data_IF_633828307248
#
_entry.id   IF_633828307248
#
_cell.length_a   1.000
_cell.length_b   1.000
_cell.length_c   1.000
_cell.angle_alpha   90.00
_cell.angle_beta   90.00
_cell.angle_gamma   90.00
#
_symmetry.space_group_name_H-M   'P 1'
#
loop_
_entity.id
_entity.type
_entity.pdbx_description
1 polymer ?
#
# COMPACT_ATOMS: atom_id res chain seq x y z
N UNK A 1 31.25 -39.19 -47.58
CA UNK A 1 31.22 -38.46 -46.22
C UNK A 1 31.56 -38.97 -44.59
N UNK A 2 32.02 -39.97 -44.26
CA UNK A 2 31.92 -40.53 -43.29
C UNK A 2 32.09 -40.00 -41.62
N UNK A 3 31.37 -39.43 -41.38
CA UNK A 3 31.12 -39.24 -39.92
C UNK A 3 31.81 -40.40 -38.90
N UNK A 4 33.27 -39.94 -38.39
CA UNK A 4 33.85 -40.13 -37.34
C UNK A 4 33.44 -40.14 -36.17
N UNK A 5 32.51 -41.29 -35.71
CA UNK A 5 32.01 -40.72 -33.88
C UNK A 5 33.49 -41.28 -33.12
N UNK A 6 33.91 -40.10 -32.30
CA UNK A 6 35.00 -39.90 -31.35
C UNK A 6 34.72 -39.84 -30.46
N UNK A 7 34.94 -41.09 -29.05
CA UNK A 7 34.30 -41.19 -28.14
C UNK A 7 35.07 -40.45 -27.04
N UNK A 8 34.91 -39.38 -27.23
CA UNK A 8 35.44 -38.21 -25.71
C UNK A 8 34.11 -38.13 -25.04
N UNK A 9 34.41 -38.06 -23.59
CA UNK A 9 33.70 -38.36 -22.38
C UNK A 9 33.95 -37.18 -21.85
N UNK A 10 32.66 -36.08 -22.79
CA UNK A 10 32.52 -34.61 -22.75
C UNK A 10 31.14 -34.74 -22.01
N UNK A 11 31.17 -33.67 -20.86
CA UNK A 11 29.86 -32.87 -20.31
C UNK A 11 28.96 -32.31 -21.46
N UNK A 12 27.85 -33.27 -21.39
CA UNK A 12 26.50 -32.89 -21.92
C UNK A 12 25.58 -31.36 -21.71
N UNK A 13 25.11 -30.94 -22.76
CA UNK A 13 24.54 -29.83 -22.43
C UNK A 13 23.16 -30.48 -21.93
N UNK A 14 22.49 -29.60 -21.21
CA UNK A 14 21.13 -29.52 -20.73
C UNK A 14 20.86 -28.29 -20.84
N UNK A 15 19.79 -27.93 -21.48
CA UNK A 15 18.99 -26.63 -22.37
C UNK A 15 16.91 -27.16 -21.55
N UNK A 16 16.36 -26.18 -21.37
CA UNK A 16 15.17 -26.10 -21.32
C UNK A 16 14.38 -25.78 -22.50
N UNK A 17 12.87 -26.06 -22.91
CA UNK A 17 12.41 -26.24 -23.84
C UNK A 17 11.73 -24.61 -23.78
N UNK A 18 11.16 -24.73 -21.91
CA UNK A 18 10.16 -24.00 -21.73
C UNK A 18 11.22 -22.55 -21.68
N UNK A 19 10.53 -21.36 -21.96
CA UNK A 19 11.25 -20.35 -21.97
C UNK A 19 11.12 -19.19 -20.17
N UNK A 20 10.26 -20.39 -19.37
CA UNK A 20 10.11 -19.75 -18.00
C UNK A 20 10.92 -20.73 -16.82
N UNK A 21 11.78 -20.29 -16.20
CA UNK A 21 12.18 -21.05 -14.65
C UNK A 21 10.41 -20.98 -13.76
N UNK A 22 9.89 -19.99 -13.76
CA UNK A 22 8.88 -19.89 -12.88
C UNK A 22 7.40 -20.80 -13.60
N UNK A 23 6.65 -21.70 -12.98
CA UNK A 23 5.82 -22.99 -13.56
C UNK A 23 4.78 -23.52 -12.77
N UNK A 24 3.57 -22.89 -13.27
CA UNK A 24 2.29 -23.28 -11.97
C UNK A 24 2.18 -24.53 -12.15
N UNK A 25 2.14 -25.25 -11.00
CA UNK A 25 1.56 -26.57 -11.17
C UNK A 25 -0.13 -27.20 -11.94
N UNK A 26 0.54 -28.01 -12.53
CA UNK A 26 -0.20 -28.56 -13.85
C UNK A 26 0.69 -28.20 -15.04
N UNK A 27 1.39 -27.01 -15.14
CA UNK A 27 2.31 -27.06 -16.06
C UNK A 27 3.36 -28.41 -16.77
N UNK A 28 3.58 -28.07 -18.34
CA UNK A 28 4.97 -29.12 -18.59
C UNK A 28 5.93 -28.80 -18.59
N UNK A 29 7.07 -29.61 -17.92
CA UNK A 29 8.42 -28.91 -17.50
C UNK A 29 9.44 -30.36 -18.81
N UNK A 30 10.14 -29.00 -20.16
CA UNK A 30 10.80 -30.02 -20.85
C UNK A 30 12.21 -29.42 -20.48
N UNK A 31 13.45 -30.83 -20.66
CA UNK A 31 14.41 -30.51 -20.70
C UNK A 31 14.81 -31.29 -21.73
N UNK A 32 15.90 -30.94 -22.45
CA UNK A 32 16.70 -31.67 -23.44
C UNK A 32 17.89 -31.55 -23.34
N UNK A 33 18.46 -32.91 -23.46
CA UNK A 33 20.16 -33.56 -22.81
C UNK A 33 20.67 -33.34 -24.41
N UNK A 34 21.55 -33.07 -24.26
CA UNK A 34 22.15 -33.36 -25.94
C UNK A 34 23.79 -33.40 -26.10
N UNK A 35 24.41 -34.72 -26.49
CA UNK A 35 25.43 -34.95 -26.09
C UNK A 35 26.37 -33.77 -27.38
N UNK A 36 28.03 -33.68 -26.47
CA UNK A 36 28.24 -32.96 -27.38
C UNK A 36 29.09 -33.20 -29.29
N UNK A 37 28.91 -34.39 -29.34
CA UNK A 37 29.33 -34.62 -30.39
C UNK A 37 28.30 -36.26 -30.75
N UNK A 38 27.82 -36.54 -32.13
CA UNK A 38 27.14 -37.37 -32.27
C UNK A 38 27.58 -38.63 -31.96
N UNK A 39 26.76 -39.62 -31.65
CA UNK A 39 27.15 -40.74 -31.28
C UNK A 39 26.85 -41.39 -31.99
N UNK A 40 27.47 -42.58 -32.31
CA UNK A 40 27.04 -44.02 -33.26
C UNK A 40 26.04 -45.10 -32.72
N UNK A 41 25.94 -44.82 -31.47
CA UNK A 41 25.31 -45.54 -30.52
C UNK A 41 24.09 -44.94 -30.08
N UNK A 42 23.04 -45.58 -29.34
CA UNK A 42 22.32 -45.20 -28.09
C UNK A 42 23.03 -45.18 -27.15
N UNK A 43 22.85 -44.11 -26.23
CA UNK A 43 23.53 -44.05 -24.96
C UNK A 43 22.20 -43.92 -24.07
N UNK A 44 22.64 -44.03 -22.92
CA UNK A 44 21.64 -44.06 -21.65
C UNK A 44 21.26 -42.52 -20.99
N UNK A 45 20.80 -41.50 -21.33
CA UNK A 45 20.67 -40.49 -20.27
C UNK A 45 19.97 -40.18 -19.03
N UNK A 46 20.32 -39.75 -17.80
CA UNK A 46 20.00 -39.82 -16.74
C UNK A 46 19.65 -38.48 -16.33
N UNK A 47 18.49 -38.12 -15.99
CA UNK A 47 18.05 -36.74 -15.47
C UNK A 47 18.30 -36.59 -13.90
N UNK A 48 18.85 -35.64 -13.37
CA UNK A 48 19.21 -35.47 -11.84
C UNK A 48 18.31 -34.46 -11.11
N UNK A 49 17.90 -34.36 -10.12
CA UNK A 49 17.08 -33.02 -9.27
C UNK A 49 17.89 -33.35 -8.06
N UNK A 50 18.47 -32.13 -8.02
CA UNK A 50 19.03 -32.06 -6.37
C UNK A 50 19.98 -33.69 -6.02
N UNK A 51 20.64 -33.97 -7.15
CA UNK A 51 21.75 -34.93 -7.04
C UNK A 51 20.60 -36.94 -7.06
N UNK A 52 19.48 -36.35 -7.21
CA UNK A 52 18.63 -37.65 -7.14
C UNK A 52 18.18 -37.65 -8.58
N UNK A 53 18.32 -39.19 -9.26
CA UNK A 53 18.06 -39.55 -10.48
C UNK A 53 16.41 -39.78 -10.38
N UNK A 54 16.26 -39.07 -11.76
CA UNK A 54 14.08 -38.89 -11.79
C UNK A 54 13.82 -39.49 -13.12
N UNK A 55 14.47 -39.50 -13.74
CA UNK A 55 14.32 -39.87 -15.26
C UNK A 55 15.46 -40.41 -16.08
N UNK A 56 15.58 -41.56 -16.77
CA UNK A 56 15.93 -42.62 -17.31
C UNK A 56 15.76 -42.66 -19.12
N UNK A 57 16.59 -42.06 -20.21
CA UNK A 57 15.81 -42.44 -21.71
C UNK A 57 16.80 -42.70 -22.21
N UNK A 58 16.09 -43.66 -23.09
CA UNK A 58 18.02 -44.09 -23.91
C UNK A 58 17.72 -43.24 -25.54
N UNK A 59 18.64 -42.65 -25.74
CA UNK A 59 18.88 -42.24 -27.19
C UNK A 59 20.49 -42.04 -27.60
N UNK A 60 19.99 -41.74 -29.00
CA UNK A 60 21.37 -41.54 -29.78
C UNK A 60 22.32 -40.14 -29.13
N UNK A 61 21.85 -38.97 -29.66
CA UNK A 61 22.40 -37.84 -29.89
C UNK A 61 21.87 -36.64 -28.51
N UNK A 62 20.60 -36.56 -28.85
CA UNK A 62 19.41 -35.71 -28.02
C UNK A 62 18.59 -37.09 -27.20
N UNK A 63 18.11 -36.32 -25.76
CA UNK A 63 16.95 -36.83 -25.87
C UNK A 63 16.07 -35.33 -24.99
N UNK A 64 14.64 -35.96 -25.35
CA UNK A 64 13.93 -34.97 -24.22
C UNK A 64 13.22 -35.45 -23.27
N UNK A 65 13.44 -35.20 -21.56
CA UNK A 65 12.68 -35.05 -20.41
C UNK A 65 11.56 -34.40 -20.24
N UNK A 66 10.40 -35.12 -20.35
CA UNK A 66 9.36 -34.22 -20.56
C UNK A 66 8.43 -34.31 -18.73
N UNK A 67 8.19 -33.85 -17.84
CA UNK A 67 7.73 -33.65 -16.25
C UNK A 67 6.63 -32.88 -15.65
N UNK A 68 5.53 -33.45 -15.32
CA UNK A 68 3.80 -32.75 -15.53
C UNK A 68 4.58 -32.18 -13.73
N UNK A 69 4.40 -31.38 -13.97
CA UNK A 69 5.05 -29.99 -12.59
C UNK A 69 3.93 -29.91 -11.51
N UNK A 70 4.39 -30.27 -10.19
CA UNK A 70 4.49 -30.36 -9.17
C UNK A 70 4.96 -29.62 -7.92
N UNK A 71 4.74 -29.25 -7.11
CA UNK A 71 5.52 -28.26 -5.99
C UNK A 71 6.60 -29.31 -6.17
N UNK A 72 6.83 -30.72 -5.66
CA UNK A 72 8.04 -31.33 -5.34
C UNK A 72 9.28 -31.02 -6.56
N UNK A 73 8.65 -30.79 -7.75
CA UNK A 73 9.86 -30.43 -8.53
C UNK A 73 10.86 -29.08 -8.73
N UNK A 74 10.48 -28.52 -7.22
CA UNK A 74 11.73 -27.69 -6.84
C UNK A 74 12.92 -27.96 -6.87
N UNK A 75 14.10 -27.40 -7.35
CA UNK A 75 15.27 -28.02 -7.08
C UNK A 75 16.23 -27.83 -8.71
N UNK A 76 17.40 -28.09 -8.03
CA UNK A 76 18.68 -28.11 -9.25
C UNK A 76 18.63 -29.44 -10.54
N UNK A 77 18.45 -29.36 -11.48
CA UNK A 77 18.53 -29.90 -12.76
C UNK A 77 19.89 -30.78 -13.45
N UNK A 78 20.17 -31.47 -13.42
CA UNK A 78 21.36 -31.96 -14.12
C UNK A 78 20.85 -33.32 -14.81
N UNK A 79 22.10 -33.56 -15.97
CA UNK A 79 21.81 -34.20 -16.91
C UNK A 79 23.32 -35.44 -17.16
N UNK A 80 23.61 -36.58 -16.78
CA UNK A 80 24.47 -37.43 -17.60
C UNK A 80 24.41 -38.24 -18.24
N UNK A 81 25.34 -38.80 -19.43
CA UNK A 81 25.01 -39.64 -20.57
C UNK A 81 25.92 -41.33 -19.74
N UNK A 82 25.43 -42.60 -20.55
CA UNK A 82 26.54 -43.67 -20.09
C UNK A 82 26.19 -44.65 -21.05
N UNK A 83 27.62 -45.11 -21.53
CA UNK A 83 27.15 -45.97 -22.36
C UNK A 83 27.25 -47.53 -22.15
N UNK A 84 26.90 -48.67 -22.50
CA UNK A 84 26.37 -50.24 -22.48
C UNK A 84 27.48 -50.44 -21.56
N UNK A 85 28.85 -50.01 -21.70
CA UNK A 85 30.22 -50.42 -21.37
C UNK A 85 30.48 -49.48 -20.08
N UNK A 86 29.36 -49.35 -19.37
CA UNK A 86 29.56 -48.31 -17.50
C UNK A 86 29.92 -47.50 -17.88
N UNK A 87 30.54 -47.03 -18.63
CA UNK A 87 31.43 -45.56 -18.96
C UNK A 87 30.36 -44.34 -19.00
N UNK A 88 30.49 -43.88 -17.79
CA UNK A 88 29.71 -42.18 -17.62
C UNK A 88 30.37 -40.85 -18.14
N UNK A 89 29.46 -40.11 -18.81
CA UNK A 89 29.69 -38.83 -18.89
C UNK A 89 30.12 -38.01 -17.13
N UNK A 90 30.68 -37.02 -17.48
CA UNK A 90 30.44 -35.94 -16.61
C UNK A 90 29.11 -34.98 -16.15
N UNK A 91 28.68 -34.21 -15.32
CA UNK A 91 27.50 -33.48 -15.30
C UNK A 91 27.75 -33.00 -16.05
N UNK A 92 26.27 -32.34 -16.77
CA UNK A 92 25.70 -31.03 -17.24
C UNK A 92 25.67 -29.99 -16.84
N UNK A 93 26.15 -28.56 -17.39
CA UNK A 93 25.07 -27.17 -17.18
C UNK A 93 24.30 -27.63 -15.97
N UNK A 94 23.92 -26.83 -14.78
CA UNK A 94 22.64 -26.83 -13.77
C UNK A 94 21.36 -26.09 -14.25
N UNK A 95 20.25 -26.38 -14.36
CA UNK A 95 18.92 -25.57 -14.30
C UNK A 95 18.56 -25.55 -12.99
N UNK A 96 18.34 -24.26 -12.28
CA UNK A 96 17.47 -24.57 -11.42
C UNK A 96 15.95 -23.95 -11.73
N UNK A 97 15.23 -24.79 -10.81
CA UNK A 97 13.26 -24.66 -11.02
C UNK A 97 13.08 -24.05 -9.26
N UNK A 98 12.31 -22.86 -9.33
CA UNK A 98 11.58 -22.08 -8.75
C UNK A 98 10.30 -22.49 -8.95
N UNK A 99 9.39 -22.89 -7.89
CA UNK A 99 7.97 -22.60 -7.88
C UNK A 99 7.86 -21.57 -6.82
N UNK A 100 6.80 -20.58 -8.00
CA UNK A 100 5.59 -19.59 -7.03
C UNK A 100 5.00 -20.11 -6.00
N UNK A 101 5.41 -20.49 -4.53
CA UNK A 101 4.28 -20.65 -3.76
C UNK A 101 3.21 -19.11 -3.76
N UNK A 102 1.77 -19.68 -3.29
CA UNK A 102 0.70 -18.98 -3.39
C UNK A 102 0.98 -17.58 -2.77
N UNK A 103 1.05 -16.83 -3.47
CA UNK A 103 1.30 -15.21 -3.00
C UNK A 103 -0.01 -15.23 -1.44
N UNK A 104 0.67 -14.45 -0.39
CA UNK A 104 -0.04 -14.28 0.67
C UNK A 104 -0.89 -12.90 0.95
N UNK A 105 -1.98 -13.19 1.20
CA UNK A 105 -2.59 -12.09 0.75
C UNK A 105 -1.92 -10.60 1.38
N UNK A 106 -1.73 -9.78 0.65
CA UNK A 106 -1.03 -8.56 1.39
C UNK A 106 -1.87 -7.60 2.15
N UNK A 107 -1.53 -7.27 3.17
CA UNK A 107 -1.86 -6.17 4.16
C UNK A 107 -2.19 -4.79 3.74
N UNK A 108 -3.30 -4.40 3.97
CA UNK A 108 -3.57 -3.31 3.91
C UNK A 108 -3.97 -2.41 5.06
N UNK A 109 -3.31 -1.25 5.05
CA UNK A 109 -3.72 -0.74 6.25
C UNK A 109 -4.17 0.96 6.26
N UNK A 110 -4.30 1.79 7.16
CA UNK A 110 -5.28 3.04 6.53
C UNK A 110 -4.34 3.92 7.72
N UNK A 111 -3.55 4.99 6.98
CA UNK A 111 -3.15 6.42 7.42
C UNK A 111 -3.70 7.96 7.69
N UNK A 112 -3.59 8.24 9.03
CA UNK A 112 -4.55 10.21 8.40
C UNK A 112 -2.75 10.83 8.12
N UNK A 113 -2.75 12.01 7.84
CA UNK A 113 -1.98 12.40 7.83
C UNK A 113 -1.61 13.75 9.42
N UNK A 114 -2.57 13.97 9.78
CA UNK A 114 -2.89 15.34 10.87
C UNK A 114 -3.75 14.27 12.21
N UNK A 115 -3.18 12.81 12.50
CA UNK A 115 -3.80 12.49 13.81
C UNK A 115 -4.84 12.62 14.11
N UNK A 116 -5.86 13.12 13.57
CA UNK A 116 -7.37 12.74 13.42
C UNK A 116 -8.08 11.79 13.25
N UNK A 117 -7.50 10.64 12.90
CA UNK A 117 -8.32 9.04 13.07
C UNK A 117 -8.81 8.57 14.34
N UNK A 118 -9.76 8.39 14.56
CA UNK A 118 -10.90 7.90 15.70
C UNK A 118 -10.84 6.52 14.91
N UNK A 119 -10.49 5.21 15.46
CA UNK A 119 -11.15 3.94 15.14
C UNK A 119 -12.74 4.30 15.91
N UNK A 120 -13.76 4.37 14.33
CA UNK A 120 -15.46 3.68 14.88
C UNK A 120 -15.08 2.49 15.55
N UNK A 121 -16.56 1.87 15.67
CA UNK A 121 -17.02 0.30 15.83
C UNK A 121 -16.59 -0.44 14.67
N UNK A 122 -16.64 0.27 13.50
CA UNK A 122 -16.89 -0.77 12.42
C UNK A 122 -15.33 -0.54 11.23
N UNK A 123 -14.61 0.58 11.29
CA UNK A 123 -13.05 0.95 10.66
C UNK A 123 -12.47 2.66 11.11
N UNK A 124 -11.30 2.93 10.38
CA UNK A 124 -10.95 4.19 10.95
C UNK A 124 -12.14 4.81 10.04
N UNK A 125 -12.04 6.07 10.35
CA UNK A 125 -12.97 7.15 10.73
C UNK A 125 -12.45 8.94 10.18
N UNK A 126 -12.28 9.24 9.09
CA UNK A 126 -11.51 10.68 8.85
C UNK A 126 -12.95 11.80 8.66
N UNK A 127 -12.39 13.30 9.06
CA UNK A 127 -13.35 14.14 8.94
C UNK A 127 -13.11 14.51 7.03
N UNK A 128 -14.26 15.37 6.61
CA UNK A 128 -14.11 15.76 5.62
C UNK A 128 -13.12 17.13 5.29
N UNK A 129 -12.56 16.87 4.08
CA UNK A 129 -11.27 17.78 3.97
C UNK A 129 -10.09 17.51 4.65
N UNK A 130 -10.02 16.55 5.45
CA UNK A 130 -8.47 16.17 5.50
C UNK A 130 -8.07 15.16 4.80
N UNK A 131 -6.68 15.12 4.57
CA UNK A 131 -5.66 13.76 4.11
C UNK A 131 -5.87 12.58 4.90
N UNK A 132 -5.70 11.76 3.97
CA UNK A 132 -5.66 10.30 4.36
C UNK A 132 -4.84 9.16 3.51
N UNK A 133 -4.31 8.00 3.87
CA UNK A 133 -3.20 7.34 2.84
C UNK A 133 -4.07 5.69 3.09
N UNK A 134 -4.17 5.11 2.36
CA UNK A 134 -4.05 3.80 2.21
C UNK A 134 -2.79 2.91 1.64
N UNK A 135 -2.72 2.54 2.53
CA UNK A 135 -0.81 1.97 2.46
C UNK A 135 -1.26 0.32 2.38
N UNK A 136 -0.69 -0.33 1.33
CA UNK A 136 -0.47 -1.53 0.73
C UNK A 136 0.86 -2.19 0.95
N UNK A 137 0.98 -3.48 1.65
CA UNK A 137 2.38 -3.78 1.63
C UNK A 137 2.49 -5.36 1.61
N UNK A 138 3.69 -6.02 1.31
CA UNK A 138 3.56 -7.34 1.40
C UNK A 138 4.86 -8.01 1.43
N UNK A 139 4.99 -9.60 1.84
CA UNK A 139 6.53 -9.41 3.02
C UNK A 139 7.50 -9.60 1.69
N UNK A 140 8.78 -9.17 1.96
CA UNK A 140 10.02 -9.34 1.01
C UNK A 140 10.51 -10.53 0.75
N UNK A 141 9.41 -10.77 -0.47
CA UNK A 141 9.48 -12.47 -1.13
C UNK A 141 10.51 -11.89 -3.07
N UNK A 142 9.89 -11.13 -3.70
CA UNK A 142 10.15 -10.33 -4.47
C UNK A 142 10.32 -8.86 -5.00
N UNK A 143 11.48 -8.25 -5.32
CA UNK A 143 11.79 -7.13 -5.88
C UNK A 143 10.92 -6.65 -6.79
N UNK A 144 10.02 -5.71 -5.85
CA UNK A 144 9.22 -4.29 -7.16
C UNK A 144 8.21 -4.93 -7.29
N UNK A 145 7.14 -5.08 -8.26
CA UNK A 145 5.67 -5.02 -8.38
C UNK A 145 4.85 -3.69 -8.50
N UNK A 146 3.68 -4.56 -8.29
CA UNK A 146 2.94 -3.58 -8.83
C UNK A 146 1.46 -3.25 -7.48
N UNK A 147 0.59 -2.65 -6.98
CA UNK A 147 -0.40 -3.00 -5.62
C UNK A 147 -1.25 -1.76 -6.37
N UNK A 148 -2.72 -3.05 -6.54
CA UNK A 148 -4.05 -2.24 -7.31
C UNK A 148 -4.97 -1.94 -5.95
N UNK A 149 -4.80 -1.23 -5.71
CA UNK A 149 -6.26 -0.42 -4.94
C UNK A 149 -7.71 -0.49 -5.64
N UNK A 150 -8.70 -1.24 -5.52
CA UNK A 150 -10.04 -1.51 -5.83
C UNK A 150 -10.93 -0.92 -4.80
N UNK A 151 -12.16 -0.51 -5.22
CA UNK A 151 -13.23 0.65 -4.29
C UNK A 151 -14.36 -0.01 -4.65
N UNK A 152 -14.93 -0.91 -3.81
CA UNK A 152 -16.59 -1.65 -3.81
C UNK A 152 -17.51 -1.18 -4.50
N UNK A 153 -17.58 0.26 -4.69
CA UNK A 153 -18.37 1.07 -5.33
C UNK A 153 -18.11 1.59 -6.80
N UNK A 154 -16.97 1.21 -7.39
CA UNK A 154 -16.48 1.47 -8.37
C UNK A 154 -15.57 0.42 -9.26
N UNK A 155 -15.17 0.56 -10.38
CA UNK A 155 -14.88 -0.37 -11.68
C UNK A 155 -13.91 0.25 -11.52
N UNK A 156 -13.32 1.70 -11.21
CA UNK A 156 -11.59 2.11 -11.06
C UNK A 156 -10.88 1.30 -10.11
N UNK A 157 -9.72 1.13 -10.62
CA UNK A 157 -8.79 0.65 -9.88
C UNK A 157 -7.49 1.47 -9.76
N UNK A 158 -6.82 2.01 -8.67
CA UNK A 158 -5.76 3.01 -8.18
C UNK A 158 -4.29 1.86 -8.51
N UNK A 159 -3.68 1.75 -9.50
CA UNK A 159 -2.41 1.14 -9.46
C UNK A 159 -1.23 2.25 -8.97
N UNK A 160 -1.03 1.58 -8.11
CA UNK A 160 1.42 1.97 -7.75
C UNK A 160 1.82 1.16 -7.81
N UNK A 161 3.46 1.64 -8.02
CA UNK A 161 4.84 0.67 -7.61
C UNK A 161 5.03 0.33 -6.54
N UNK A 162 5.25 -0.77 -6.30
CA UNK A 162 6.19 -1.14 -4.59
C UNK A 162 7.30 -0.67 -4.80
N UNK A 163 7.33 0.15 -3.50
CA UNK A 163 8.67 0.53 -3.13
C UNK A 163 8.82 0.34 -1.49
N UNK A 164 10.14 -0.84 -1.29
CA UNK A 164 10.10 -1.25 -0.47
C UNK A 164 8.97 -2.29 -0.02
N UNK A 165 8.44 -2.82 -0.91
CA UNK A 165 7.39 -4.08 -0.97
C UNK A 165 6.27 -3.10 -0.15
N UNK A 166 5.61 -1.73 -0.66
CA UNK A 166 4.64 -1.04 -0.31
C UNK A 166 4.20 -0.09 -1.29
N UNK A 167 3.12 0.19 -1.09
CA UNK A 167 2.36 1.67 -1.89
C UNK A 167 1.67 2.26 -0.89
N UNK A 168 1.60 3.40 -1.39
CA UNK A 168 0.94 4.37 -0.38
C UNK A 168 -0.05 5.17 -1.38
N UNK A 169 -1.35 4.94 -1.46
CA UNK A 169 -2.18 5.73 -2.32
C UNK A 169 -2.44 6.92 -1.31
N UNK A 170 -2.26 7.80 -2.02
CA UNK A 170 -2.68 9.22 -1.16
C UNK A 170 -4.04 9.82 -1.54
N UNK A 171 -4.88 9.84 -0.62
CA UNK A 171 -6.00 10.83 -0.89
C UNK A 171 -6.09 12.42 0.17
N UNK A 172 -5.50 13.46 -0.78
CA UNK A 172 -5.01 14.82 -0.06
C UNK A 172 -6.29 15.42 0.82
N UNK A 173 -7.71 15.30 -0.10
CA UNK A 173 -9.09 15.64 0.50
C UNK A 173 -10.14 14.98 0.40
N UNK A 174 -10.20 14.27 1.98
CA UNK A 174 -11.49 13.73 2.00
C UNK A 174 -13.01 13.98 1.60
N UNK A 175 -13.74 13.23 0.65
CA UNK A 175 -15.21 13.51 0.61
C UNK A 175 -16.13 12.05 0.84
N UNK A 176 -17.44 12.19 0.50
CA UNK A 176 -18.64 11.42 1.23
C UNK A 176 -18.30 10.09 -0.07
N UNK A 177 -17.97 11.24 -1.22
CA UNK A 177 -17.83 9.80 -2.50
C UNK A 177 -16.39 8.82 -1.92
N UNK A 178 -15.39 8.82 -1.11
CA UNK A 178 -14.48 8.16 -0.67
C UNK A 178 -14.97 7.39 0.34
N UNK A 179 -15.90 7.22 0.73
CA UNK A 179 -16.45 6.42 2.06
C UNK A 179 -16.83 4.90 1.31
N UNK A 180 -16.47 4.05 2.05
CA UNK A 180 -16.89 2.50 1.06
C UNK A 180 -15.47 2.04 1.84
N UNK A 181 -15.75 0.61 1.14
CA UNK A 181 -14.73 -0.27 1.16
C UNK A 181 -13.61 -0.24 0.06
N UNK A 182 -12.45 -0.86 0.41
CA UNK A 182 -11.48 -1.01 -0.13
C UNK A 182 -10.51 -2.48 -0.48
N UNK A 183 -9.96 -2.49 -0.85
CA UNK A 183 -9.32 -3.74 -0.86
C UNK A 183 -7.91 -3.81 -2.06
N UNK A 184 -6.73 -4.86 -1.47
CA UNK A 184 -5.61 -4.98 -2.31
C UNK A 184 -4.90 -5.61 -2.70
N UNK A 185 -5.05 -5.60 -4.30
CA UNK A 185 -4.30 -6.91 -4.68
C UNK A 185 -2.61 -6.45 -4.75
N UNK A 186 -1.80 -7.18 -5.28
CA UNK A 186 -0.23 -7.26 -5.39
C UNK A 186 -0.19 -8.32 -6.94
N UNK A 187 0.13 -7.14 -7.55
CA UNK A 187 0.89 -8.04 -9.05
C UNK A 187 2.40 -8.06 -9.18
N UNK A 188 3.09 -8.87 -9.55
CA UNK A 188 4.29 -9.17 -10.08
C UNK A 188 4.84 -9.77 -11.37
N UNK A 189 5.79 -9.36 -11.94
CA UNK A 189 6.38 -10.18 -13.20
C UNK A 189 7.41 -10.45 -12.44
N UNK A 190 7.91 -11.76 -12.62
CA UNK A 190 8.62 -13.49 -12.33
C UNK A 190 9.06 -13.86 -14.16
N UNK A 191 10.28 -13.63 -14.10
CA UNK A 191 10.88 -13.96 -15.49
C UNK A 191 9.86 -13.15 -16.43
N UNK A 192 8.90 -14.55 -16.78
CA UNK A 192 7.69 -13.80 -18.65
C UNK A 192 6.21 -13.79 -17.58
N UNK A 193 6.06 -14.06 -16.33
CA UNK A 193 4.88 -14.22 -16.41
C UNK A 193 4.72 -13.38 -15.08
N UNK A 194 2.98 -13.08 -15.21
CA UNK A 194 2.72 -12.04 -14.35
C UNK A 194 1.84 -12.85 -13.28
N UNK A 195 1.51 -12.54 -11.71
CA UNK A 195 1.58 -13.34 -10.58
C UNK A 195 0.63 -12.43 -10.12
N UNK A 196 -0.60 -12.62 -9.52
CA UNK A 196 -1.72 -12.09 -8.66
C UNK A 196 -1.93 -12.65 -7.20
N UNK A 197 -1.63 -12.03 -6.70
CA UNK A 197 -2.30 -12.71 -4.73
C UNK A 197 -3.47 -12.38 -5.04
N UNK A 198 -4.39 -12.97 -4.35
CA UNK A 198 -5.65 -13.03 -3.40
C UNK A 198 -5.51 -11.51 -3.23
N UNK A 199 -7.00 -11.34 -3.17
CA UNK A 199 -7.64 -9.63 -2.63
C UNK A 199 -7.65 -9.81 -1.21
N UNK A 200 -6.95 -8.42 -0.61
CA UNK A 200 -7.26 -8.25 1.21
C UNK A 200 -8.62 -8.28 1.13
N UNK A 201 -9.02 -8.81 2.53
CA UNK A 201 -10.29 -8.48 3.08
C UNK A 201 -10.28 -6.81 3.30
N UNK A 202 -11.80 -6.36 2.68
CA UNK A 202 -12.30 -5.37 2.56
C UNK A 202 -11.69 -4.53 4.12
N UNK A 203 -11.27 -2.95 3.45
CA UNK A 203 -11.12 -2.13 4.88
C UNK A 203 -11.81 -0.88 4.54
N UNK A 204 -12.65 -1.29 5.26
CA UNK A 204 -13.96 0.36 5.38
C UNK A 204 -13.70 1.45 6.21
N UNK A 205 -13.78 1.85 5.01
CA UNK A 205 -13.20 3.77 5.44
C UNK A 205 -14.96 4.46 5.79
N UNK A 206 -14.70 5.35 6.80
CA UNK A 206 -15.62 6.25 7.08
C UNK A 206 -15.20 7.67 6.67
N UNK A 207 -16.06 8.07 6.10
CA UNK A 207 -15.95 10.20 6.15
C UNK A 207 -17.79 10.62 6.68
N UNK A 208 -16.59 11.68 7.81
CA UNK A 208 -17.59 12.32 8.70
C UNK A 208 -17.58 13.69 8.78
N UNK A 209 -18.59 14.72 9.00
CA UNK A 209 -18.61 16.09 8.63
C UNK A 209 -18.20 17.04 10.02
N UNK A 210 -17.49 18.23 9.91
CA UNK A 210 -16.95 18.32 11.08
C UNK A 210 -18.09 19.14 11.58
N UNK A 211 -18.34 19.28 12.98
CA UNK A 211 -19.23 20.36 13.48
C UNK A 211 -18.73 21.52 13.66
N UNK A 212 -17.48 21.44 14.02
CA UNK A 212 -16.70 22.72 14.66
C UNK A 212 -16.80 23.56 14.49
N UNK A 213 -17.23 23.80 13.06
CA UNK A 213 -17.57 25.80 12.67
C UNK A 213 -18.94 25.87 13.26
N UNK A 214 -20.02 25.19 13.48
CA UNK A 214 -21.14 25.51 14.06
C UNK A 214 -21.16 25.72 14.79
N UNK A 215 -20.25 25.22 16.11
CA UNK A 215 -20.04 25.66 17.60
C UNK A 215 -19.34 26.92 17.73
N UNK A 216 -18.56 27.29 16.61
CA UNK A 216 -17.71 28.28 16.79
C UNK A 216 -18.91 29.54 16.49
N UNK A 217 -19.84 29.63 15.25
CA UNK A 217 -20.81 30.22 15.08
C UNK A 217 -21.66 31.09 16.13
N UNK A 218 -22.34 29.66 16.78
CA UNK A 218 -23.11 29.75 18.19
C UNK A 218 -22.86 30.26 19.27
N UNK A 219 -21.29 30.33 19.29
CA UNK A 219 -20.74 30.71 20.74
C UNK A 219 -20.94 32.27 20.52
N UNK A 220 -20.10 32.33 19.38
CA UNK A 220 -20.06 34.23 19.01
C UNK A 220 -21.58 34.77 18.96
N UNK A 221 -22.27 34.24 18.63
CA UNK A 221 -24.08 34.67 18.16
C UNK A 221 -24.05 35.09 19.87
N UNK A 222 -23.95 34.05 20.51
CA UNK A 222 -24.62 33.86 22.04
C UNK A 222 -24.14 34.62 23.07
N UNK A 223 -22.47 35.13 22.74
CA UNK A 223 -22.15 36.04 23.80
C UNK A 223 -22.09 37.03 22.74
N UNK A 224 -22.16 37.83 21.59
CA UNK A 224 -22.78 39.06 21.10
C UNK A 224 -24.20 39.44 21.80
N UNK A 225 -24.91 38.00 21.72
CA UNK A 225 -26.19 38.47 21.99
C UNK A 225 -26.56 38.96 24.21
N UNK A 226 -25.30 38.91 24.72
CA UNK A 226 -25.54 39.02 25.96
C UNK A 226 -24.60 40.23 26.06
N UNK A 227 -23.49 40.40 25.32
CA UNK A 227 -22.38 41.87 25.52
C UNK A 227 -23.37 43.19 25.28
N UNK A 228 -23.90 42.79 24.00
CA UNK A 228 -24.90 44.19 23.33
C UNK A 228 -25.16 44.89 24.71
N UNK A 229 -26.65 43.93 24.93
CA UNK A 229 -27.20 44.56 26.52
C UNK A 229 -26.92 45.03 27.46
N UNK A 230 -25.89 44.06 27.95
CA UNK A 230 -24.65 44.79 28.77
C UNK A 230 -24.14 46.02 28.30
N UNK A 231 -23.54 46.60 27.13
CA UNK A 231 -23.35 47.42 26.67
C UNK A 231 -24.51 48.97 26.60
N UNK A 232 -25.32 48.62 26.30
CA UNK A 232 -26.37 49.35 26.64
C UNK A 232 -26.66 50.11 27.84
N UNK A 233 -27.00 48.32 28.67
CA UNK A 233 -27.07 48.79 29.95
C UNK A 233 -26.10 49.44 30.66
N UNK A 234 -25.04 49.20 30.83
CA UNK A 234 -24.27 50.02 31.41
C UNK A 234 -23.76 51.80 30.84
N UNK A 235 -23.94 51.97 29.39
CA UNK A 235 -23.90 53.60 29.02
C UNK A 235 -24.98 54.21 29.25
N UNK A 236 -26.48 53.20 29.52
CA UNK A 236 -27.28 53.68 30.57
C UNK A 236 -27.27 54.27 31.64
N UNK A 237 -26.18 53.42 32.43
CA UNK A 237 -26.27 53.88 33.88
C UNK A 237 -25.04 55.26 34.07
N UNK A 238 -24.22 54.75 32.80
CA UNK A 238 -23.08 56.17 32.89
C UNK A 238 -23.54 57.16 32.50
N UNK A 239 -24.98 57.11 31.59
CA UNK A 239 -25.48 58.70 31.45
C UNK A 239 -26.33 59.08 32.35
N UNK A 240 -27.17 58.14 33.47
CA UNK A 240 -27.41 58.37 34.37
C UNK A 240 -26.77 59.36 35.40
N UNK A 241 -25.49 58.35 35.86
CA UNK A 241 -24.27 58.98 37.08
C UNK A 241 -23.59 60.25 36.39
N UNK A 242 -23.61 60.72 34.66
CA UNK A 242 -23.35 61.87 34.41
C UNK A 242 -24.66 63.00 34.59
N UNK A 243 -25.85 63.03 34.53
CA UNK A 243 -26.99 63.54 34.52
C UNK A 243 -27.29 63.82 36.16
N UNK A 244 -27.00 62.88 37.25
CA UNK A 244 -26.68 63.17 38.61
C UNK A 244 -25.46 63.92 39.02
N UNK A 245 -24.15 63.95 38.35
CA UNK A 245 -23.36 64.45 38.59
C UNK A 245 -23.53 66.06 38.11
N UNK A 246 -23.69 66.15 36.91
CA UNK A 246 -24.34 68.03 36.25
C UNK A 246 -25.49 68.43 37.12
N UNK A 247 -26.78 68.22 37.70
CA UNK A 247 -27.30 68.51 38.57
C UNK A 247 -26.70 69.03 39.56
N UNK A 248 -26.18 67.79 40.43
CA UNK A 248 -25.13 67.87 41.67
C UNK A 248 -24.18 69.76 41.28
N UNK A 249 -24.15 69.32 40.87
CA UNK A 249 -23.11 70.55 40.46
C UNK A 249 -23.23 71.84 40.01
N UNK A 250 -24.92 72.04 39.31
CA UNK A 250 -25.67 73.20 39.43
C UNK A 250 -26.17 73.40 40.76
N UNK A 251 -27.06 72.52 41.34
CA UNK A 251 -27.37 72.74 42.51
C UNK A 251 -26.11 73.38 43.28
N UNK A 252 -24.72 72.58 43.60
CA UNK A 252 -23.83 73.81 44.14
C UNK A 252 -23.47 75.10 43.81
N UNK A 253 -23.59 74.88 42.34
CA UNK A 253 -22.98 76.47 41.54
C UNK A 253 -24.35 77.82 41.86
N UNK A 254 -25.24 77.24 42.09
CA UNK A 254 -26.70 78.14 42.70
C UNK A 254 -26.51 78.37 43.99
N UNK A 255 -26.31 77.89 45.01
CA UNK A 255 -25.35 77.68 46.46
C UNK A 255 -24.37 78.64 46.88
N UNK A 256 -23.62 79.06 45.72
CA UNK A 256 -22.68 79.40 45.76
C UNK A 256 -22.79 81.08 45.58
N UNK A 257 -23.55 81.60 44.36
CA UNK A 257 -24.05 82.68 43.81
C UNK A 257 -25.40 83.32 45.30
N UNK A 258 -25.72 82.31 46.08
CA UNK A 258 -26.62 82.77 47.19
C UNK A 258 -25.41 83.45 48.32
N UNK A 259 -24.87 82.76 48.12
CA UNK A 259 -23.55 82.84 49.40
C UNK A 259 -22.77 84.19 49.32
N UNK A 260 -22.61 84.16 47.72
CA UNK A 260 -21.75 85.05 48.01
C UNK A 260 -22.79 86.69 47.65
N UNK A 261 -23.88 86.53 47.15
CA UNK A 261 -24.99 87.30 47.17
C UNK A 261 -25.20 87.86 48.34
N UNK A 262 -25.32 87.32 49.45
CA UNK A 262 -25.31 87.34 50.99
C UNK A 262 -24.28 88.04 51.47
N UNK A 263 -22.71 87.60 51.55
CA UNK A 263 -22.00 87.90 51.95
C UNK A 263 -21.89 89.95 51.42
N UNK A 264 -22.27 89.80 50.01
CA UNK A 264 -22.29 91.40 49.57
C UNK A 264 -23.34 92.62 50.12
N UNK A 265 -24.16 91.72 50.65
CA UNK A 265 -25.06 92.08 51.18
C UNK A 265 -24.88 92.31 52.59
N UNK A 266 -23.97 92.25 53.62
CA UNK A 266 -23.37 92.20 54.80
C UNK A 266 -22.33 93.18 54.82
N UNK A 267 -21.85 93.76 53.73
CA UNK A 267 -20.49 94.34 54.02
C UNK A 267 -20.55 96.26 53.96
N UNK A 268 -22.16 96.20 54.04
CA UNK A 268 -22.23 97.99 54.18
C UNK A 268 -22.59 98.04 55.48
#
# INVERSE_FOLDING_TARGET
MQVSCVQTFKSPTLTRISPNSVVSPGEVLQFTCTTPSPTCISVDFSLYKTGTLIKKQTAENTTTFTLTVDESHQGQYTCEYSYSSNSTSSRSNSITITFIVNFQQPNISFSAADGWSHNGPEGPEMIRGYGFSIICSTNPQYPGGFFHLGFSGSNITRTQSAVNHSAVFLFPEADFDHRGNYSCTYEVNVSSHTFTSSTTEPLLVTVKASLAPYIGIGVTAGLLLIIVPVIICFMKIQKRRKCQRDKKNDFQRELSKLNFHYIKKTSI
#
